data_IF_424411079078
#
_entry.id   IF_424411079078
#
_cell.length_a   1.000
_cell.length_b   1.000
_cell.length_c   1.000
_cell.angle_alpha   90.00
_cell.angle_beta   90.00
_cell.angle_gamma   90.00
#
_symmetry.space_group_name_H-M   'P 1'
#
loop_
_entity.id
_entity.type
_entity.pdbx_description
1 polymer ?
#
# COMPACT_ATOMS: atom_id res chain seq x y z
N UNK A 1 -21.97 -8.20 -10.20
CA UNK A 1 -21.83 -7.39 -8.87
C UNK A 1 -22.90 -6.38 -8.73
N UNK A 2 -23.42 -6.44 -7.50
CA UNK A 2 -24.48 -5.65 -7.13
C UNK A 2 -23.82 -4.46 -6.46
N UNK A 3 -24.10 -3.30 -6.38
CA UNK A 3 -23.46 -1.66 -5.92
C UNK A 3 -23.11 -2.46 -4.59
N UNK A 4 -23.67 -2.91 -3.75
CA UNK A 4 -23.02 -3.35 -2.81
C UNK A 4 -21.49 -4.12 -2.90
N UNK A 5 -21.53 -5.05 -3.19
CA UNK A 5 -20.45 -6.21 -3.75
C UNK A 5 -19.13 -5.50 -3.99
N UNK A 6 -19.64 -3.80 -4.93
CA UNK A 6 -18.33 -3.54 -5.50
C UNK A 6 -17.62 -2.47 -4.69
N UNK A 7 -18.27 -1.94 -3.24
CA UNK A 7 -17.72 -1.06 -1.63
C UNK A 7 -16.44 -1.24 -1.70
N UNK A 8 -16.28 -2.80 -1.21
CA UNK A 8 -15.07 -3.27 -0.66
C UNK A 8 -13.80 -3.15 -1.33
N UNK A 9 -13.66 -3.41 -2.85
CA UNK A 9 -12.66 -3.32 -3.83
C UNK A 9 -12.56 -1.82 -4.14
N UNK A 10 -13.57 -1.41 -4.10
CA UNK A 10 -14.01 -0.02 -4.32
C UNK A 10 -12.47 1.04 -3.29
N UNK A 11 -13.29 1.05 -2.33
CA UNK A 11 -12.38 1.50 -1.06
C UNK A 11 -11.04 0.96 -1.13
N UNK A 12 -10.94 -0.66 -1.48
CA UNK A 12 -10.05 -0.51 -1.12
C UNK A 12 -8.61 -0.45 -2.30
N UNK A 13 -8.73 -0.08 -3.44
CA UNK A 13 -8.50 0.63 -3.97
C UNK A 13 -8.32 2.08 -3.97
N UNK A 14 -9.15 2.67 -3.60
CA UNK A 14 -9.13 4.50 -3.56
C UNK A 14 -7.64 4.49 -1.93
N UNK A 15 -8.23 3.56 -1.16
CA UNK A 15 -6.90 3.49 0.16
C UNK A 15 -5.88 3.25 -0.15
N UNK A 16 -5.55 2.54 -1.29
CA UNK A 16 -4.55 1.81 -1.61
C UNK A 16 -3.47 3.29 -3.06
N UNK A 17 -4.58 3.93 -3.34
CA UNK A 17 -3.51 4.84 -4.25
C UNK A 17 -3.66 6.19 -3.48
N UNK A 18 -3.94 6.42 -2.79
CA UNK A 18 -4.01 7.41 -1.63
C UNK A 18 -2.82 7.29 -0.60
N UNK A 19 -2.45 5.57 -0.82
CA UNK A 19 -0.69 5.12 -0.06
C UNK A 19 -0.10 5.31 -0.99
N UNK A 20 -0.49 5.64 -2.23
CA UNK A 20 0.88 5.44 -3.12
C UNK A 20 1.40 7.30 -3.42
N UNK A 21 -0.13 7.67 -3.74
CA UNK A 21 0.02 9.26 -3.65
C UNK A 21 0.98 9.93 -1.90
N UNK A 22 0.73 9.15 -0.72
CA UNK A 22 1.66 9.41 0.30
C UNK A 22 3.11 9.64 0.00
N UNK A 23 3.25 8.33 -0.65
CA UNK A 23 4.60 7.79 -0.74
C UNK A 23 5.44 9.00 -1.43
N UNK A 24 4.78 9.18 -2.82
CA UNK A 24 5.14 9.96 -4.10
C UNK A 24 5.06 11.79 -2.60
N UNK A 25 4.59 11.85 -2.31
CA UNK A 25 4.33 13.24 -1.51
C UNK A 25 5.57 12.98 -0.98
N UNK A 26 6.52 12.16 -0.39
CA UNK A 26 7.97 11.88 0.54
C UNK A 26 8.55 12.77 -0.43
N UNK A 27 8.47 12.36 -1.31
CA UNK A 27 9.57 12.12 -2.42
C UNK A 27 9.34 13.94 -2.60
N UNK A 28 7.99 14.67 -3.19
CA UNK A 28 8.14 16.04 -3.37
C UNK A 28 8.91 17.17 -2.00
N UNK A 29 8.26 16.35 -1.16
CA UNK A 29 8.25 17.17 0.38
C UNK A 29 9.67 16.88 0.95
N UNK A 30 10.45 16.00 0.38
CA UNK A 30 11.41 15.81 1.18
C UNK A 30 11.91 15.79 2.73
N UNK A 31 13.06 15.36 2.70
CA UNK A 31 13.50 14.43 3.95
C UNK A 31 12.37 14.97 5.51
N UNK A 32 12.00 16.32 5.95
CA UNK A 32 10.72 16.23 6.43
C UNK A 32 9.20 15.32 6.71
N UNK A 33 9.52 15.02 5.30
CA UNK A 33 7.97 14.30 5.22
C UNK A 33 8.84 12.91 5.25
N UNK A 34 9.77 12.59 4.98
CA UNK A 34 10.12 10.85 5.80
C UNK A 34 10.43 10.86 7.18
N UNK A 35 10.93 11.85 7.86
CA UNK A 35 10.69 11.90 9.39
C UNK A 35 9.31 11.50 9.55
N UNK A 36 8.25 12.57 8.70
CA UNK A 36 7.35 12.53 9.76
C UNK A 36 6.51 11.03 9.04
N UNK A 37 7.05 10.38 8.14
CA UNK A 37 6.12 9.24 7.51
C UNK A 37 6.97 8.20 8.51
N UNK A 38 8.24 8.58 9.52
CA UNK A 38 8.71 7.57 10.37
C UNK A 38 9.73 6.25 9.98
N UNK A 39 10.29 7.29 8.45
CA UNK A 39 11.30 6.29 7.77
C UNK A 39 12.42 6.28 8.46
N UNK A 40 12.69 7.09 9.54
CA UNK A 40 14.07 7.19 10.38
C UNK A 40 14.62 7.96 9.99
N UNK A 41 15.93 8.44 10.60
CA UNK A 41 16.54 9.60 10.49
C UNK A 41 17.62 9.05 9.45
N UNK A 42 17.98 7.80 9.01
CA UNK A 42 19.15 7.28 7.99
C UNK A 42 18.41 7.59 6.51
N UNK A 43 17.17 7.60 6.61
CA UNK A 43 16.18 7.93 5.20
C UNK A 43 16.29 9.42 4.99
N UNK A 44 16.16 10.11 6.18
CA UNK A 44 15.55 11.42 6.59
C UNK A 44 17.09 12.33 5.74
N UNK A 45 18.60 11.86 6.49
CA UNK A 45 19.56 12.58 6.17
C UNK A 45 19.99 11.99 4.69
N UNK A 46 19.69 10.55 4.64
CA UNK A 46 20.46 10.36 3.05
C UNK A 46 19.26 11.20 1.87
N UNK A 47 18.13 11.95 2.17
CA UNK A 47 17.50 12.54 1.25
C UNK A 47 18.51 13.88 1.43
N UNK A 48 18.61 14.84 2.58
CA UNK A 48 19.48 16.59 2.26
C UNK A 48 20.70 15.89 1.72
N UNK A 49 21.02 14.60 1.98
CA UNK A 49 22.21 14.47 1.07
C UNK A 49 22.58 14.26 -0.87
N UNK A 50 20.90 14.28 -0.74
CA UNK A 50 21.17 14.20 -2.16
C UNK A 50 20.92 12.95 -3.05
N UNK A 51 20.97 11.67 -2.40
CA UNK A 51 21.34 10.42 -2.26
C UNK A 51 19.78 9.65 -2.90
N UNK A 52 20.43 9.16 -3.85
CA UNK A 52 19.08 8.76 -4.91
C UNK A 52 18.26 7.59 -4.01
N UNK A 53 18.94 6.94 -3.58
CA UNK A 53 18.77 5.45 -2.67
C UNK A 53 17.47 5.81 -2.16
N UNK A 54 16.55 6.61 -0.77
CA UNK A 54 15.65 6.51 -0.95
C UNK A 54 14.31 7.21 -1.70
N UNK A 55 14.80 7.62 -2.88
CA UNK A 55 13.76 8.27 -3.54
C UNK A 55 13.02 6.60 -4.94
N UNK A 56 14.59 6.12 -4.66
CA UNK A 56 14.27 4.83 -5.59
C UNK A 56 13.36 3.75 -4.89
N UNK A 57 13.68 3.66 -3.50
CA UNK A 57 13.04 2.94 -2.89
C UNK A 57 11.78 3.11 -2.61
N UNK A 58 11.11 4.64 -2.55
CA UNK A 58 9.91 5.44 -2.36
C UNK A 58 8.99 5.42 -3.65
N UNK A 59 9.74 5.31 -5.09
CA UNK A 59 9.29 5.28 -5.97
C UNK A 59 8.60 3.90 -6.13
N UNK A 60 9.45 2.81 -5.92
CA UNK A 60 9.01 1.37 -6.23
C UNK A 60 8.28 0.71 -5.40
N UNK A 61 7.75 1.47 -4.31
CA UNK A 61 6.70 1.46 -3.34
C UNK A 61 5.38 1.93 -4.05
N UNK A 62 5.65 3.15 -4.37
CA UNK A 62 4.37 3.81 -4.77
C UNK A 62 3.82 3.23 -6.09
N UNK A 63 4.91 2.92 -7.01
CA UNK A 63 4.16 2.21 -8.09
C UNK A 63 4.00 0.61 -7.76
N UNK A 64 4.43 -0.17 -7.12
CA UNK A 64 3.41 -1.20 -6.64
C UNK A 64 2.40 -1.01 -5.86
N UNK A 65 2.09 0.42 -5.32
CA UNK A 65 0.82 0.45 -4.55
C UNK A 65 0.12 1.17 -5.68
N UNK A 66 0.06 1.74 -6.48
CA UNK A 66 -0.46 2.40 -8.14
C UNK A 66 -0.91 0.96 -8.54
N UNK A 67 -0.18 0.46 -9.19
CA UNK A 67 -0.56 -0.88 -9.70
C UNK A 67 -1.46 -1.68 -9.05
N UNK A 68 -1.33 -1.89 -7.72
CA UNK A 68 -2.26 -2.74 -6.83
C UNK A 68 -3.99 -2.00 -7.11
N UNK A 69 -3.86 -0.39 -6.55
CA UNK A 69 -5.00 0.35 -6.61
C UNK A 69 -5.44 0.19 -8.35
N UNK A 70 -4.89 -0.10 -9.09
CA UNK A 70 -5.26 -0.14 -10.60
C UNK A 70 -6.63 -1.84 -10.71
N UNK A 71 -5.36 -2.64 -10.62
CA UNK A 71 -6.45 -3.84 -10.00
C UNK A 71 -7.79 -4.08 -9.28
N UNK A 72 -7.80 -3.38 -7.93
CA UNK A 72 -8.78 -3.25 -7.34
C UNK A 72 -9.99 -2.44 -8.39
N UNK A 73 -9.72 -1.41 -9.17
CA UNK A 73 -10.60 -0.31 -9.93
C UNK A 73 -10.97 -0.72 -10.89
N UNK A 74 -10.12 -1.78 -11.37
CA UNK A 74 -10.02 -2.94 -13.05
C UNK A 74 -11.31 -3.59 -12.35
N UNK A 75 -11.05 -4.51 -11.16
CA UNK A 75 -12.32 -5.55 -10.45
C UNK A 75 -13.42 -5.08 -10.69
N UNK A 76 -13.84 -3.50 -10.10
CA UNK A 76 -15.17 -2.80 -10.07
C UNK A 76 -15.71 -2.02 -11.30
N UNK A 77 -14.85 -2.21 -12.36
CA UNK A 77 -14.87 -1.89 -13.98
C UNK A 77 -15.11 -0.22 -14.31
N UNK A 78 -14.03 0.83 -13.18
CA UNK A 78 -13.56 1.96 -13.50
C UNK A 78 -12.64 1.83 -14.44
N UNK A 79 -11.64 1.31 -14.71
CA UNK A 79 -10.92 1.05 -15.62
C UNK A 79 -10.78 -0.09 -16.44
N UNK A 80 -9.89 -0.31 -17.82
CA UNK A 80 -9.84 -2.02 -18.42
C UNK A 80 -9.62 -2.95 -17.18
N UNK A 81 -10.60 -4.25 -18.03
CA UNK A 81 -9.91 -5.18 -17.14
C UNK A 81 -8.62 -5.68 -17.32
N UNK A 82 -7.63 -6.07 -16.38
CA UNK A 82 -6.16 -6.22 -16.39
C UNK A 82 -6.04 -7.43 -16.23
N UNK A 83 -5.34 -8.28 -16.94
CA UNK A 83 -5.08 -9.75 -16.65
C UNK A 83 -4.78 -10.99 -15.46
N UNK A 84 -5.26 -11.70 -15.11
CA UNK A 84 -4.81 -12.81 -14.05
C UNK A 84 -5.63 -11.97 -12.64
N UNK A 85 -6.86 -11.08 -12.83
CA UNK A 85 -7.26 -10.29 -11.49
C UNK A 85 -7.73 -11.31 -10.45
N UNK A 86 -8.12 -12.17 -10.45
CA UNK A 86 -8.24 -13.03 -9.41
C UNK A 86 -7.22 -13.85 -8.53
N UNK A 87 -5.88 -14.18 -8.85
CA UNK A 87 -5.04 -14.45 -8.26
C UNK A 87 -4.14 -13.08 -8.06
N UNK A 88 -3.91 -12.05 -8.45
CA UNK A 88 -3.70 -10.57 -7.88
C UNK A 88 -3.97 -10.29 -7.22
N UNK A 89 -5.52 -10.10 -6.97
CA UNK A 89 -5.97 -9.95 -5.66
C UNK A 89 -6.26 -10.40 -4.21
N UNK A 90 -6.00 -11.56 -4.61
CA UNK A 90 -5.99 -12.60 -3.41
C UNK A 90 -4.50 -12.43 -2.67
N UNK A 91 -3.28 -12.43 -3.89
CA UNK A 91 -2.32 -12.05 -3.53
C UNK A 91 -1.87 -10.73 -2.91
N UNK A 92 -2.52 -9.79 -3.11
CA UNK A 92 -2.75 -8.40 -2.85
C UNK A 92 -2.76 -8.09 -1.57
N UNK A 93 -4.15 -8.93 -1.23
CA UNK A 93 -4.75 -9.25 0.11
C UNK A 93 -3.58 -9.79 1.34
N UNK A 94 -2.95 -10.94 0.56
CA UNK A 94 -2.36 -11.77 1.46
C UNK A 94 -1.30 -11.11 2.16
N UNK A 95 -0.52 -10.46 0.93
CA UNK A 95 0.72 -9.60 1.15
C UNK A 95 0.43 -8.29 1.86
N UNK A 96 -0.72 -6.97 2.20
CA UNK A 96 -1.38 -6.56 2.84
C UNK A 96 -1.39 -6.97 4.32
N UNK A 97 -1.90 -8.20 4.76
CA UNK A 97 -2.50 -9.10 5.70
C UNK A 97 -1.07 -9.45 6.39
N UNK A 98 -0.32 -10.16 6.06
CA UNK A 98 0.90 -10.17 6.28
C UNK A 98 1.88 -9.47 6.81
N UNK A 99 2.32 -8.12 5.70
CA UNK A 99 2.57 -6.91 6.41
C UNK A 99 1.88 -6.36 7.91
N UNK A 100 0.45 -6.31 7.89
CA UNK A 100 -0.45 -5.90 9.29
C UNK A 100 0.53 -6.67 10.14
N UNK A 101 0.55 -7.91 10.25
CA UNK A 101 0.62 -8.96 11.23
C UNK A 101 2.10 -9.69 11.44
N UNK A 102 3.01 -9.47 10.33
CA UNK A 102 4.21 -9.89 10.24
C UNK A 102 4.96 -8.50 11.10
N UNK A 103 4.76 -7.50 11.69
CA UNK A 103 5.26 -6.29 11.75
C UNK A 103 6.47 -6.58 12.74
N UNK A 104 6.37 -7.34 13.92
CA UNK A 104 7.41 -6.90 15.41
C UNK A 104 8.44 -8.01 14.48
N UNK A 105 8.41 -8.85 13.28
CA UNK A 105 9.58 -9.54 12.95
C UNK A 105 9.70 -8.61 11.74
N UNK A 106 9.14 -7.45 11.21
CA UNK A 106 9.94 -6.66 10.38
C UNK A 106 10.53 -5.49 10.86
N UNK A 107 10.15 -4.98 12.08
CA UNK A 107 11.15 -3.99 12.78
C UNK A 107 12.42 -4.40 12.68
N UNK A 108 12.93 -5.58 12.96
CA UNK A 108 14.12 -6.16 13.08
C UNK A 108 15.10 -5.28 11.97
N UNK A 109 14.48 -5.48 11.04
CA UNK A 109 14.98 -5.15 9.66
C UNK A 109 14.82 -3.94 9.37
N UNK A 110 14.20 -2.78 9.91
CA UNK A 110 14.05 -1.31 9.86
C UNK A 110 13.92 -0.98 11.33
N UNK A 111 15.15 -0.76 11.83
CA UNK A 111 15.15 -0.53 14.05
C UNK A 111 14.50 1.07 13.88
N UNK A 112 15.29 2.01 12.64
CA UNK A 112 14.98 3.45 12.79
C UNK A 112 13.26 4.02 12.48
N UNK A 113 12.73 3.12 11.87
CA UNK A 113 11.46 2.82 11.54
C UNK A 113 10.88 3.32 13.26
N UNK A 114 9.98 4.45 13.39
CA UNK A 114 8.80 5.22 14.91
C UNK A 114 8.26 3.96 14.99
N UNK A 115 7.93 3.86 16.49
CA UNK A 115 6.75 2.98 16.67
C UNK A 115 5.28 3.92 16.31
N UNK A 116 5.27 4.30 15.95
CA UNK A 116 3.92 5.48 15.63
C UNK A 116 3.44 4.60 14.30
N UNK A 117 4.88 4.85 13.58
CA UNK A 117 4.66 4.12 11.90
C UNK A 117 4.49 3.03 11.69
N UNK A 118 4.46 2.30 12.56
CA UNK A 118 4.69 0.65 12.73
C UNK A 118 2.93 0.42 12.80
N UNK A 119 2.58 1.08 14.18
CA UNK A 119 1.44 0.66 14.66
C UNK A 119 -0.11 1.58 13.69
N UNK A 120 0.28 2.89 13.18
CA UNK A 120 -0.51 3.07 12.08
C UNK A 120 -0.62 2.62 10.63
N UNK A 121 0.41 2.29 10.72
CA UNK A 121 0.28 1.66 9.46
C UNK A 121 0.26 0.22 9.10
N UNK A 122 0.17 -0.05 10.03
CA UNK A 122 0.03 -1.84 10.56
C UNK A 122 -1.59 -1.83 10.42
N UNK A 123 -2.16 -0.74 11.05
CA UNK A 123 -3.78 -0.84 11.17
C UNK A 123 -4.32 -0.42 9.82
N UNK A 124 -3.60 0.52 9.21
CA UNK A 124 -4.28 0.94 7.69
C UNK A 124 -3.71 -0.46 6.52
N UNK A 125 -2.96 -1.45 6.61
CA UNK A 125 -2.29 -2.58 5.61
C UNK A 125 -3.54 -3.39 6.83
N UNK A 126 -3.89 -3.39 7.59
CA UNK A 126 -4.71 -4.36 7.86
C UNK A 126 -6.35 -4.12 7.51
N UNK A 127 -6.60 -3.33 7.45
CA UNK A 127 -7.97 -2.50 7.05
C UNK A 127 -8.13 -2.49 5.63
N UNK A 128 -6.75 -2.25 4.94
CA UNK A 128 -6.93 -2.49 3.64
C UNK A 128 -7.04 -3.79 2.96
N UNK A 129 -5.89 -4.62 3.53
CA UNK A 129 -5.60 -6.17 3.07
C UNK A 129 -7.40 -6.76 3.49
N UNK A 130 -8.32 -6.54 4.72
CA UNK A 130 -9.30 -6.74 4.85
C UNK A 130 -10.36 -6.67 3.70
N UNK A 131 -10.28 -5.21 3.10
CA UNK A 131 -11.23 -5.04 2.46
C UNK A 131 -11.08 -5.46 0.99
N UNK A 132 -9.66 -5.90 0.59
CA UNK A 132 -9.19 -6.12 -0.55
C UNK A 132 -9.78 -7.99 -0.06
N UNK A 133 -9.70 -8.51 0.61
CA UNK A 133 -9.79 -10.03 0.67
C UNK A 133 -11.68 -10.08 1.23
N UNK A 134 -12.24 -9.59 1.44
CA UNK A 134 -13.91 -9.71 1.37
C UNK A 134 -14.23 -9.32 -0.02
N UNK A 135 -13.94 -8.22 -0.55
CA UNK A 135 -14.32 -7.67 -2.10
C UNK A 135 -13.88 -9.05 -2.68
N UNK A 136 -12.84 -9.14 -3.12
CA UNK A 136 -12.04 -10.59 -3.54
C UNK A 136 -13.05 -11.52 -3.63
N UNK A 137 -13.75 -12.25 -2.40
CA UNK A 137 -14.40 -13.34 -2.47
C UNK A 137 -15.80 -12.76 -2.65
N UNK A 138 -16.29 -11.44 -2.43
CA UNK A 138 -17.71 -11.30 -2.87
C UNK A 138 -17.50 -11.44 -4.61
N UNK A 139 -16.74 -10.68 -5.13
CA UNK A 139 -16.59 -10.67 -6.22
C UNK A 139 -16.14 -11.94 -7.19
N UNK A 140 -15.73 -13.14 -6.81
CA UNK A 140 -14.55 -14.32 -6.97
C UNK A 140 -15.73 -14.70 -8.18
N UNK A 141 -17.08 -15.39 -8.54
CA UNK A 141 -16.95 -15.61 -9.63
C UNK A 141 -16.91 -14.60 -10.32
N UNK A 142 -17.01 -13.63 -10.52
CA UNK A 142 -17.08 -12.39 -11.82
C UNK A 142 -15.96 -11.91 -12.19
N UNK A 143 -14.69 -12.25 -11.20
CA UNK A 143 -13.71 -11.57 -11.76
C UNK A 143 -12.82 -12.72 -12.70
#
# INVERSE_FOLDING_TARGET
MTNADACPLLLAGVFTGLAALAHLACIALGAPAFRFMGAGERMARAVEAGRMRPVLITLGIAAMLAVWSAYALSAVGHIAPLPLSRPALAAISVVFLIRATCFPLLRRAFPENSNTFWWVSSGICLAIGTLYAWGTALAWANL
#
